data_IF_920481374316
#
_entry.id   IF_920481374316
#
_cell.length_a   1.000
_cell.length_b   1.000
_cell.length_c   1.000
_cell.angle_alpha   90.00
_cell.angle_beta   90.00
_cell.angle_gamma   90.00
#
_symmetry.space_group_name_H-M   'P 1'
#
loop_
_entity.id
_entity.type
_entity.pdbx_description
1 polymer ?
#
# COMPACT_ATOMS: atom_id res chain seq x y z
N UNK A 1 24.86 6.01 8.42
CA UNK A 1 25.12 4.55 9.30
C UNK A 1 23.54 3.79 9.54
N UNK A 2 24.14 2.45 8.04
CA UNK A 2 22.94 1.65 8.05
C UNK A 2 22.87 0.63 9.17
N UNK A 3 22.04 0.60 10.09
CA UNK A 3 21.73 -0.26 11.06
C UNK A 3 21.90 -1.73 9.85
N UNK A 4 22.85 -2.52 10.15
CA UNK A 4 22.55 -3.95 9.62
C UNK A 4 21.43 -4.78 10.82
N UNK A 5 20.06 -4.66 9.82
CA UNK A 5 18.94 -5.49 10.53
C UNK A 5 19.50 -6.81 10.61
N UNK A 6 20.43 -6.98 11.78
CA UNK A 6 21.02 -8.62 11.64
C UNK A 6 19.50 -9.27 11.54
N UNK A 7 19.25 -10.68 10.94
CA UNK A 7 17.90 -11.31 10.93
C UNK A 7 17.78 -12.08 12.90
N UNK A 8 16.17 -11.69 13.05
CA UNK A 8 15.24 -12.15 14.18
C UNK A 8 16.09 -13.47 14.76
N UNK A 9 16.85 -13.21 16.11
CA UNK A 9 17.70 -14.17 16.07
C UNK A 9 16.66 -15.05 16.75
N UNK A 10 16.92 -16.62 15.88
CA UNK A 10 15.77 -17.92 16.00
C UNK A 10 15.89 -18.10 17.53
N UNK A 11 16.07 -17.97 17.94
CA UNK A 11 15.95 -18.59 19.48
C UNK A 11 15.33 -19.66 19.75
N UNK A 12 14.27 -20.44 18.90
CA UNK A 12 13.60 -21.54 19.16
C UNK A 12 14.86 -22.39 18.18
N UNK A 13 15.50 -22.14 16.89
CA UNK A 13 16.43 -22.68 16.79
C UNK A 13 17.84 -23.28 17.18
N UNK A 14 18.16 -21.85 17.66
CA UNK A 14 19.41 -22.33 18.90
C UNK A 14 18.91 -23.10 19.91
N UNK A 15 17.60 -22.91 20.81
CA UNK A 15 17.53 -23.92 21.69
C UNK A 15 17.22 -25.78 21.40
N UNK A 16 16.87 -25.57 19.65
CA UNK A 16 16.62 -27.12 19.74
C UNK A 16 17.94 -27.74 19.38
N UNK A 17 18.95 -26.55 18.82
CA UNK A 17 20.37 -27.25 18.43
C UNK A 17 21.40 -27.60 19.86
N UNK A 18 20.78 -26.75 20.96
CA UNK A 18 21.24 -27.31 22.13
C UNK A 18 20.18 -28.09 22.86
N UNK A 19 19.30 -28.39 22.70
CA UNK A 19 18.39 -29.81 22.72
C UNK A 19 19.13 -31.24 22.34
N UNK A 20 19.53 -30.98 21.21
CA UNK A 20 20.60 -32.15 20.49
C UNK A 20 21.39 -32.56 21.12
N UNK A 21 22.28 -31.22 21.98
CA UNK A 21 23.47 -30.96 22.47
C UNK A 21 23.30 -31.74 24.12
N UNK A 22 22.04 -31.79 24.37
CA UNK A 22 21.64 -32.78 25.62
C UNK A 22 21.21 -33.97 25.38
N UNK A 23 20.53 -34.17 24.07
CA UNK A 23 20.43 -35.92 24.20
C UNK A 23 21.59 -36.51 23.58
N UNK A 24 22.51 -35.90 23.41
CA UNK A 24 24.02 -36.70 22.73
C UNK A 24 24.79 -36.45 24.30
N UNK A 25 24.44 -35.62 25.04
CA UNK A 25 24.91 -36.05 26.60
C UNK A 25 24.28 -37.10 27.50
N UNK A 26 22.43 -37.17 27.35
CA UNK A 26 22.58 -38.01 27.86
C UNK A 26 22.39 -40.02 27.73
N UNK A 27 22.68 -39.81 26.40
CA UNK A 27 23.50 -41.21 26.08
C UNK A 27 24.72 -41.48 26.76
N UNK A 28 25.55 -40.31 26.95
CA UNK A 28 27.05 -40.70 27.69
C UNK A 28 27.02 -41.12 29.13
N UNK A 29 26.15 -40.36 30.20
CA UNK A 29 26.27 -39.78 31.42
C UNK A 29 24.47 -40.61 32.13
N UNK A 30 23.57 -40.67 31.13
CA UNK A 30 22.40 -41.07 31.65
C UNK A 30 21.62 -39.85 32.10
N UNK A 31 20.41 -40.00 32.26
CA UNK A 31 19.27 -39.02 32.28
C UNK A 31 19.50 -38.33 33.85
N UNK A 32 19.90 -38.95 34.87
CA UNK A 32 19.63 -38.22 36.18
C UNK A 32 20.39 -37.35 36.88
N UNK A 33 21.46 -37.62 35.95
CA UNK A 33 22.77 -36.05 36.10
C UNK A 33 22.38 -35.05 35.42
N UNK A 34 22.36 -35.15 34.26
CA UNK A 34 21.67 -34.10 33.09
C UNK A 34 20.38 -33.48 33.51
N UNK A 35 19.31 -33.70 34.45
CA UNK A 35 18.14 -33.56 34.76
C UNK A 35 17.93 -32.40 35.20
N UNK A 36 19.08 -31.83 36.66
CA UNK A 36 19.06 -30.47 36.60
C UNK A 36 19.34 -29.58 36.18
N UNK A 37 20.39 -29.84 35.37
CA UNK A 37 20.70 -28.95 34.52
C UNK A 37 19.97 -28.32 33.42
N UNK A 38 19.17 -29.40 32.80
CA UNK A 38 18.00 -29.31 32.04
C UNK A 38 16.80 -28.45 32.18
N UNK A 39 16.36 -28.88 33.65
CA UNK A 39 15.40 -28.05 34.27
C UNK A 39 16.01 -26.68 33.89
N UNK A 40 16.99 -25.96 34.47
CA UNK A 40 17.83 -24.94 35.06
C UNK A 40 17.84 -24.15 33.34
N UNK A 41 18.01 -24.86 32.14
CA UNK A 41 18.31 -24.13 30.72
C UNK A 41 16.60 -23.99 30.56
N UNK A 42 15.76 -24.82 30.53
CA UNK A 42 14.44 -24.54 30.53
C UNK A 42 13.95 -23.70 30.91
N UNK A 43 14.44 -23.32 32.33
CA UNK A 43 13.89 -22.12 32.87
C UNK A 43 14.34 -20.72 32.42
N UNK A 44 15.96 -20.73 32.45
CA UNK A 44 16.45 -19.80 31.20
C UNK A 44 15.95 -19.20 30.03
N UNK A 45 15.10 -20.62 28.96
CA UNK A 45 15.02 -20.85 27.74
C UNK A 45 13.34 -19.57 28.01
N UNK A 46 12.73 -20.08 28.80
CA UNK A 46 11.09 -19.78 28.90
C UNK A 46 11.26 -18.48 29.15
N UNK A 47 12.42 -17.84 30.16
CA UNK A 47 12.81 -16.33 30.67
C UNK A 47 13.01 -15.67 29.68
N UNK A 48 13.88 -16.15 27.85
CA UNK A 48 14.32 -15.36 27.27
C UNK A 48 13.51 -15.20 26.07
N UNK A 49 11.86 -16.37 26.00
CA UNK A 49 11.43 -16.43 25.20
C UNK A 49 10.38 -15.41 25.72
N UNK A 50 9.80 -15.45 26.77
CA UNK A 50 9.39 -13.73 27.85
C UNK A 50 9.80 -12.64 27.24
N UNK A 51 10.91 -12.82 27.77
CA UNK A 51 11.88 -11.31 27.06
C UNK A 51 11.78 -10.74 25.84
N UNK A 52 11.48 -11.72 25.03
CA UNK A 52 11.63 -11.52 23.70
C UNK A 52 10.40 -11.09 22.78
N UNK A 53 9.62 -11.62 23.46
CA UNK A 53 8.09 -11.10 23.50
C UNK A 53 7.81 -9.50 23.95
N UNK A 54 8.73 -9.17 25.06
CA UNK A 54 8.12 -8.05 25.52
C UNK A 54 9.32 -7.04 24.56
N UNK A 55 10.61 -7.19 24.14
CA UNK A 55 11.12 -6.78 23.20
C UNK A 55 10.26 -6.07 21.93
N UNK A 56 9.33 -7.44 21.43
CA UNK A 56 9.15 -7.47 20.73
C UNK A 56 7.77 -6.26 20.43
N UNK A 57 6.83 -6.36 21.40
CA UNK A 57 6.02 -5.07 22.19
C UNK A 57 6.64 -3.86 22.33
N UNK A 58 7.90 -4.01 22.65
CA UNK A 58 8.76 -2.56 22.95
C UNK A 58 8.62 -1.82 21.48
N UNK A 59 9.27 -2.62 20.19
CA UNK A 59 9.74 -2.43 18.92
C UNK A 59 8.27 -1.88 18.39
N UNK A 60 7.52 -2.55 18.51
CA UNK A 60 5.95 -2.35 17.52
C UNK A 60 5.52 -1.11 18.71
N UNK A 61 5.19 -0.51 19.89
CA UNK A 61 5.31 0.63 20.44
C UNK A 61 6.37 1.55 19.94
N UNK A 62 7.42 1.31 19.77
CA UNK A 62 8.49 2.33 19.33
C UNK A 62 8.20 2.56 17.93
N UNK A 63 7.60 1.59 17.06
CA UNK A 63 7.46 1.90 15.62
C UNK A 63 5.99 3.10 15.19
N UNK A 64 4.96 2.55 16.33
CA UNK A 64 4.30 3.34 16.60
C UNK A 64 4.27 4.52 16.80
N UNK A 65 4.87 5.03 18.05
CA UNK A 65 5.29 5.82 18.19
C UNK A 65 6.25 7.24 17.04
N UNK A 66 7.01 6.44 16.34
CA UNK A 66 7.79 7.17 15.72
C UNK A 66 6.96 7.42 14.34
N UNK A 67 5.97 6.61 13.99
CA UNK A 67 4.95 6.84 13.26
C UNK A 67 3.77 7.94 13.47
N UNK A 68 3.60 8.30 14.52
CA UNK A 68 2.82 8.96 15.35
C UNK A 68 3.73 10.31 15.44
N UNK A 69 4.80 10.53 15.53
CA UNK A 69 5.66 11.80 15.52
C UNK A 69 6.13 12.26 13.87
N UNK A 70 6.52 11.41 13.24
CA UNK A 70 6.60 11.69 11.56
C UNK A 70 4.83 12.54 10.90
N UNK A 71 3.79 12.12 11.67
CA UNK A 71 2.36 12.42 11.48
C UNK A 71 2.41 13.67 11.57
N UNK A 72 2.99 14.07 13.05
CA UNK A 72 2.85 15.09 13.44
C UNK A 72 3.89 16.45 12.97
N UNK A 73 5.16 16.20 12.92
CA UNK A 73 5.85 16.92 12.22
C UNK A 73 4.93 17.18 10.89
N UNK A 74 4.70 16.10 9.67
CA UNK A 74 3.85 16.60 8.90
C UNK A 74 2.75 17.55 8.98
N UNK A 75 1.76 17.25 9.69
CA UNK A 75 0.79 18.23 10.48
C UNK A 75 1.19 19.39 10.54
N UNK A 76 2.50 19.61 11.53
CA UNK A 76 2.84 21.19 11.78
C UNK A 76 3.81 21.63 10.65
N UNK A 77 4.09 20.86 9.72
CA UNK A 77 4.78 21.61 8.54
C UNK A 77 3.96 22.35 7.72
N UNK A 78 2.53 21.39 7.50
CA UNK A 78 1.43 21.84 6.74
C UNK A 78 0.90 23.17 7.19
N UNK A 79 0.68 23.31 8.63
CA UNK A 79 -0.54 24.23 9.70
C UNK A 79 0.98 25.44 9.33
N UNK A 80 2.36 25.31 9.45
CA UNK A 80 2.70 26.36 9.02
C UNK A 80 3.03 26.92 7.47
N UNK A 81 2.92 25.92 6.36
CA UNK A 81 2.82 26.85 5.35
C UNK A 81 1.07 26.94 5.01
N UNK A 82 0.44 26.61 5.77
CA UNK A 82 -1.11 27.55 5.55
C UNK A 82 -1.07 28.80 6.36
N UNK A 83 -0.39 29.11 7.46
CA UNK A 83 -0.19 30.13 7.83
C UNK A 83 0.71 31.25 6.93
N UNK A 84 1.66 30.66 6.36
CA UNK A 84 2.76 31.90 5.78
C UNK A 84 1.87 32.01 4.16
N UNK A 85 0.97 31.37 3.99
CA UNK A 85 -0.12 31.94 2.88
C UNK A 85 -1.02 33.20 3.22
N UNK A 86 -1.25 32.77 4.35
CA UNK A 86 -2.55 33.69 5.13
C UNK A 86 -1.47 34.83 5.16
N UNK A 87 -0.29 34.76 6.24
CA UNK A 87 0.29 36.32 5.84
C UNK A 87 0.95 36.83 4.89
N UNK A 88 1.12 36.45 3.76
CA UNK A 88 1.19 36.81 2.28
C UNK A 88 -0.08 37.06 1.67
N UNK A 89 -1.16 36.70 1.97
CA UNK A 89 -2.83 37.04 1.72
C UNK A 89 -2.91 38.85 2.50
N UNK A 90 -2.92 38.36 3.77
CA UNK A 90 -2.58 39.57 4.74
C UNK A 90 -2.00 40.90 4.19
N UNK A 91 -0.54 40.87 3.81
CA UNK A 91 0.47 41.76 3.01
C UNK A 91 -0.42 42.29 1.92
N UNK A 92 -1.16 41.12 0.72
CA UNK A 92 -1.11 41.81 -0.72
C UNK A 92 -2.51 42.73 -0.03
N UNK A 93 -3.30 42.54 0.99
CA UNK A 93 -4.27 43.50 1.03
C UNK A 93 -3.65 44.63 1.78
N UNK A 94 -2.71 44.68 2.51
CA UNK A 94 -2.54 45.51 3.53
C UNK A 94 -1.68 46.44 2.73
N UNK A 95 -0.99 46.10 1.59
CA UNK A 95 0.09 46.95 0.31
C UNK A 95 -1.27 47.32 -0.76
N UNK A 96 -2.42 46.66 -1.03
CA UNK A 96 -3.59 47.14 -2.01
C UNK A 96 -4.19 48.27 -1.14
N UNK A 97 -4.55 48.18 0.44
CA UNK A 97 -4.74 49.29 0.96
C UNK A 97 -4.02 50.63 1.68
N UNK A 98 -2.54 50.14 1.23
CA UNK A 98 -1.29 51.88 1.31
C UNK A 98 -1.69 52.43 -0.20
N UNK A 99 -2.09 51.37 -1.49
CA UNK A 99 -1.54 52.21 -2.95
C UNK A 99 -3.18 52.97 -2.55
N UNK A 100 -4.62 52.30 -2.26
CA UNK A 100 -5.85 53.22 -2.13
C UNK A 100 -5.64 54.09 -1.62
N UNK A 101 -5.08 54.48 -0.18
CA UNK A 101 -5.51 55.26 0.67
C UNK A 101 -4.17 56.00 0.40
N UNK A 102 -3.02 55.86 -0.30
CA UNK A 102 -2.61 57.41 -1.09
C UNK A 102 -2.95 57.90 -2.84
N UNK A 103 -3.32 56.90 -2.64
CA UNK A 103 -4.66 57.39 -4.33
C UNK A 103 -5.62 58.49 -4.17
N UNK A 104 -6.44 57.87 -2.91
CA UNK A 104 -7.43 58.60 -2.06
C UNK A 104 -6.97 60.18 -1.77
N UNK A 105 -5.91 60.05 -0.64
CA UNK A 105 -5.21 61.22 -0.41
C UNK A 105 -4.45 61.64 -1.61
N UNK A 106 -4.25 61.36 -2.34
CA UNK A 106 -3.72 62.33 -3.68
C UNK A 106 -4.69 62.96 -4.34
N UNK A 107 -5.66 62.20 -4.27
CA UNK A 107 -7.29 62.68 -4.70
C UNK A 107 -7.54 63.74 -4.44
N UNK A 108 -7.51 64.20 -3.07
CA UNK A 108 -7.55 65.00 -2.34
C UNK A 108 -7.20 65.85 -2.12
N UNK A 109 -5.79 65.82 -2.21
CA UNK A 109 -5.01 66.78 -2.23
C UNK A 109 -5.14 67.97 -3.82
N UNK A 110 -5.19 67.00 -4.93
CA UNK A 110 -5.61 67.76 -6.43
C UNK A 110 -6.69 68.41 -5.99
N UNK A 111 -7.96 67.68 -5.65
CA UNK A 111 -9.45 68.57 -5.28
C UNK A 111 -8.79 69.91 -4.56
N UNK A 112 -8.74 69.48 -3.71
CA UNK A 112 -8.05 70.79 -2.20
C UNK A 112 -7.10 71.87 -3.31
N UNK A 113 -6.36 71.92 -3.97
CA UNK A 113 -5.49 72.38 -4.69
C UNK A 113 -6.36 73.16 -6.15
N UNK A 114 -7.18 72.54 -6.99
CA UNK A 114 -8.46 73.19 -7.58
C UNK A 114 -9.51 73.88 -7.08
N UNK A 115 -9.80 73.26 -5.84
CA UNK A 115 -10.87 74.37 -4.74
C UNK A 115 -10.38 75.65 -4.80
N UNK A 116 -8.70 75.69 -4.11
CA UNK A 116 -8.58 76.88 -3.79
C UNK A 116 -8.17 77.33 -4.93
N UNK A 117 -7.79 77.26 -5.64
CA UNK A 117 -7.26 77.97 -7.15
C UNK A 117 -8.46 78.76 -8.13
N UNK A 118 -9.88 77.76 -8.16
CA UNK A 118 -11.20 78.29 -8.03
C UNK A 118 -11.78 79.39 -7.45
N UNK A 119 -11.22 79.22 -5.83
CA UNK A 119 -11.50 79.79 -4.83
C UNK A 119 -11.01 81.43 -5.38
N UNK A 120 -9.77 81.70 -5.50
CA UNK A 120 -8.83 82.87 -5.60
C UNK A 120 -9.59 83.45 -7.04
N UNK A 121 -9.72 82.33 -8.14
CA UNK A 121 -10.32 83.26 -9.23
C UNK A 121 -11.38 83.67 -9.25
N UNK A 122 -12.40 83.45 -8.40
CA UNK A 122 -13.61 83.65 -7.81
C UNK A 122 -13.53 85.23 -7.02
N UNK A 123 -12.74 85.25 -6.14
CA UNK A 123 -11.88 86.35 -5.46
C UNK A 123 -11.23 87.22 -6.26
N UNK A 124 -10.62 87.26 -7.39
CA UNK A 124 -9.87 87.89 -8.35
C UNK A 124 -10.98 88.83 -9.36
N UNK A 125 -11.98 87.90 -9.32
CA UNK A 125 -13.24 88.43 -10.85
C UNK A 125 -13.95 89.07 -10.09
N UNK A 126 -14.23 88.74 -8.57
CA UNK A 126 -15.13 89.82 -7.83
C UNK A 126 -14.25 91.30 -7.32
N UNK A 127 -12.90 91.24 -7.50
CA UNK A 127 -11.98 92.52 -6.89
C UNK A 127 -11.90 93.19 -8.29
N UNK A 128 -12.25 93.11 -9.38
CA UNK A 128 -11.93 93.97 -10.83
C UNK A 128 -13.39 94.01 -11.86
N UNK A 129 -13.80 95.50 -11.42
CA UNK A 129 -14.04 96.37 -12.00
C UNK A 129 -13.54 96.24 -14.15
N UNK A 130 -14.03 96.40 -15.17
CA UNK A 130 -13.57 96.09 -16.27
C UNK A 130 -12.94 97.99 -16.31
N UNK A 131 -11.39 97.98 -16.58
CA UNK A 131 -10.47 98.58 -16.28
C UNK A 131 -9.69 98.55 -17.20
N UNK A 132 -10.02 98.68 -18.82
CA UNK A 132 -8.91 98.98 -19.78
C UNK A 132 -7.29 98.63 -19.32
N UNK A 133 -6.88 97.54 -19.99
CA UNK A 133 -5.48 97.45 -20.01
C UNK A 133 -5.46 98.09 -21.20
N UNK A 134 -4.92 99.06 -21.73
CA UNK A 134 -4.14 99.82 -22.56
C UNK A 134 -2.67 99.37 -22.43
N UNK A 135 -2.42 98.43 -23.34
CA UNK A 135 -0.89 97.94 -23.86
C UNK A 135 -0.22 99.40 -23.82
N UNK A 136 1.03 99.52 -22.83
CA UNK A 136 2.32 99.97 -23.73
C UNK A 136 3.29 99.20 -22.44
N UNK A 137 3.68 97.86 -22.75
CA UNK A 137 5.08 97.42 -21.97
C UNK A 137 6.00 98.69 -22.15
N UNK A 138 6.61 98.54 -20.91
CA UNK A 138 7.91 99.24 -20.60
C UNK A 138 8.59 98.39 -20.92
N UNK A 139 9.87 99.25 -21.80
CA UNK A 139 11.41 98.23 -22.45
C UNK A 139 11.87 97.42 -21.26
N UNK A 140 12.00 97.52 -19.83
CA UNK A 140 11.89 96.89 -19.54
C UNK A 140 11.07 95.20 -19.05
N UNK A 141 9.54 95.42 -19.16
CA UNK A 141 8.76 94.01 -19.33
C UNK A 141 9.00 93.68 -20.85
N UNK A 142 9.42 94.20 -21.44
CA UNK A 142 9.37 93.34 -23.07
C UNK A 142 10.43 92.38 -23.14
N UNK A 143 11.82 92.97 -22.13
CA UNK A 143 13.13 92.18 -21.62
C UNK A 143 12.54 90.82 -21.17
N UNK A 144 11.85 91.13 -19.96
CA UNK A 144 11.06 89.97 -18.95
C UNK A 144 10.36 88.88 -19.82
N UNK A 145 9.39 89.65 -20.57
CA UNK A 145 8.68 88.48 -21.86
C UNK A 145 9.44 87.83 -22.53
N UNK A 146 10.95 88.01 -22.91
CA UNK A 146 11.44 87.89 -23.69
C UNK A 146 12.41 86.67 -23.46
N UNK A 147 12.63 86.91 -22.11
CA UNK A 147 13.67 85.93 -21.32
C UNK A 147 12.47 84.83 -20.94
N UNK A 148 11.30 84.82 -20.67
CA UNK A 148 10.36 83.97 -20.18
C UNK A 148 9.93 83.49 -21.50
N UNK A 149 9.87 83.84 -22.26
CA UNK A 149 9.62 83.02 -23.97
C UNK A 149 11.02 82.16 -24.24
N UNK A 150 12.05 82.66 -23.71
CA UNK A 150 13.51 81.89 -23.77
C UNK A 150 13.42 80.25 -22.75
N UNK A 151 12.76 81.12 -21.86
CA UNK A 151 12.62 79.58 -20.93
C UNK A 151 11.85 78.96 -20.70
N UNK A 152 10.82 79.15 -21.59
CA UNK A 152 9.46 78.37 -21.88
C UNK A 152 9.90 77.71 -23.29
N UNK A 153 10.37 77.74 -23.82
CA UNK A 153 11.20 77.74 -25.66
C UNK A 153 12.14 76.41 -25.10
N UNK A 154 12.69 76.78 -23.91
CA UNK A 154 13.84 75.51 -23.31
C UNK A 154 13.48 74.44 -22.53
N UNK A 155 12.08 75.04 -22.12
CA UNK A 155 11.68 73.37 -21.03
C UNK A 155 10.94 72.82 -22.07
N UNK A 156 10.09 73.61 -23.32
CA UNK A 156 9.43 72.61 -24.24
C UNK A 156 10.52 71.74 -24.79
N UNK A 157 11.64 72.23 -25.30
CA UNK A 157 12.77 71.14 -26.16
C UNK A 157 12.99 70.45 -24.98
N UNK A 158 13.22 70.34 -23.44
CA UNK A 158 13.41 69.36 -22.55
C UNK A 158 12.48 68.33 -22.71
N UNK A 159 11.26 68.92 -22.25
CA UNK A 159 10.00 68.01 -22.35
C UNK A 159 9.88 66.85 -23.56
N UNK A 160 10.26 67.43 -24.62
CA UNK A 160 10.71 66.16 -25.67
C UNK A 160 11.71 65.59 -25.61
N UNK A 161 12.53 66.13 -25.19
CA UNK A 161 14.03 64.93 -24.63
C UNK A 161 13.39 63.84 -23.56
N UNK A 162 13.06 64.55 -22.58
CA UNK A 162 12.23 63.63 -21.51
C UNK A 162 11.63 62.50 -22.14
N UNK A 163 10.20 63.18 -23.03
CA UNK A 163 9.04 62.05 -23.38
C UNK A 163 9.99 61.26 -24.60
N UNK A 164 10.63 61.34 -25.00
CA UNK A 164 11.95 60.46 -26.18
C UNK A 164 12.58 59.19 -25.07
N UNK A 165 13.53 59.90 -24.16
CA UNK A 165 13.93 58.90 -22.90
C UNK A 165 12.85 57.94 -22.34
N UNK A 166 11.68 58.71 -22.18
CA UNK A 166 10.32 57.73 -21.35
C UNK A 166 10.16 56.52 -22.50
N UNK A 167 10.17 57.02 -23.67
CA UNK A 167 9.45 55.93 -24.46
C UNK A 167 10.42 54.82 -24.77
N UNK A 168 12.26 55.43 -24.92
CA UNK A 168 12.86 54.36 -25.24
C UNK A 168 13.11 53.33 -23.17
N UNK A 169 12.57 53.94 -22.65
CA UNK A 169 12.71 53.25 -21.10
C UNK A 169 11.09 52.56 -21.28
N UNK A 170 10.32 52.57 -21.77
CA UNK A 170 9.12 51.88 -21.86
C UNK A 170 9.00 50.88 -23.20
N UNK A 171 10.14 50.87 -23.79
CA UNK A 171 10.47 50.12 -24.76
C UNK A 171 11.40 48.65 -24.28
N UNK A 172 12.18 49.14 -23.57
CA UNK A 172 13.05 48.46 -22.69
C UNK A 172 12.54 47.85 -21.68
N UNK A 173 11.86 48.44 -20.83
CA UNK A 173 10.32 47.45 -19.85
C UNK A 173 9.39 46.31 -20.58
N UNK A 174 9.02 47.02 -22.07
CA UNK A 174 8.53 45.90 -22.65
C UNK A 174 9.01 44.38 -22.93
N UNK A 175 10.32 44.73 -23.68
CA UNK A 175 11.26 43.74 -23.77
C UNK A 175 11.54 42.50 -22.50
N UNK A 176 12.07 43.41 -21.40
CA UNK A 176 11.89 42.59 -20.23
C UNK A 176 11.25 41.82 -19.39
N UNK A 177 9.81 42.23 -20.01
CA UNK A 177 8.50 41.96 -19.35
C UNK A 177 8.19 40.60 -20.47
N UNK A 178 8.49 40.68 -21.93
CA UNK A 178 8.27 39.74 -22.97
C UNK A 178 9.42 38.56 -22.17
N UNK A 179 10.23 38.78 -21.40
CA UNK A 179 11.65 38.29 -21.23
C UNK A 179 10.96 37.14 -19.82
N UNK A 180 10.58 37.60 -18.77
CA UNK A 180 10.36 37.59 -17.63
C UNK A 180 9.04 36.37 -18.61
N UNK A 181 7.99 36.82 -18.80
CA UNK A 181 6.87 35.79 -19.90
C UNK A 181 7.25 34.26 -20.08
N UNK A 182 8.42 34.74 -21.31
CA UNK A 182 9.18 33.27 -21.47
C UNK A 182 9.90 32.49 -20.19
N UNK A 183 10.30 33.18 -19.44
CA UNK A 183 11.20 32.42 -18.43
C UNK A 183 10.02 32.05 -17.74
N UNK A 184 8.61 32.76 -17.07
CA UNK A 184 7.58 32.52 -16.54
C UNK A 184 7.58 31.06 -17.22
N UNK A 185 7.03 30.68 -18.49
CA UNK A 185 6.10 29.77 -19.32
C UNK A 185 7.59 28.20 -19.26
N UNK A 186 8.43 28.69 -19.41
CA UNK A 186 9.49 27.47 -19.21
C UNK A 186 9.78 27.01 -17.90
N UNK A 187 9.35 27.67 -16.44
CA UNK A 187 9.78 27.65 -15.49
C UNK A 187 8.53 26.49 -15.11
N UNK A 188 7.15 27.08 -15.65
CA UNK A 188 5.99 26.24 -15.43
C UNK A 188 6.28 24.48 -16.64
N UNK A 189 6.90 24.35 -17.44
CA UNK A 189 7.02 23.94 -18.04
C UNK A 189 8.44 22.25 -17.38
N UNK A 190 9.20 22.80 -16.58
CA UNK A 190 10.20 22.77 -15.84
C UNK A 190 9.64 21.84 -14.99
N UNK A 191 8.64 22.79 -13.83
CA UNK A 191 7.89 22.30 -12.78
C UNK A 191 7.33 20.93 -13.33
N UNK A 192 6.12 21.44 -14.13
CA UNK A 192 5.68 19.71 -14.36
C UNK A 192 6.25 18.46 -15.01
N UNK A 193 7.33 18.72 -15.74
CA UNK A 193 8.16 18.13 -16.33
C UNK A 193 8.72 17.47 -14.68
N UNK A 194 9.26 17.88 -13.57
CA UNK A 194 9.66 17.42 -12.45
C UNK A 194 8.77 16.71 -11.72
N UNK A 195 7.37 16.85 -11.66
CA UNK A 195 6.40 16.42 -10.87
C UNK A 195 6.11 15.18 -12.04
N UNK A 196 6.59 15.30 -12.82
CA UNK A 196 5.99 14.00 -13.88
C UNK A 196 7.16 12.85 -13.32
N UNK A 197 8.51 13.53 -13.29
CA UNK A 197 9.46 12.04 -13.24
C UNK A 197 9.60 11.85 -11.84
N UNK A 198 9.02 12.74 -11.01
CA UNK A 198 8.50 12.58 -9.18
C UNK A 198 8.05 11.14 -9.20
N UNK A 199 6.43 11.47 -10.13
CA UNK A 199 5.17 10.69 -10.25
C UNK A 199 6.47 8.90 -10.59
N UNK A 200 7.02 9.22 -11.90
CA UNK A 200 7.17 7.83 -12.24
C UNK A 200 8.58 7.47 -11.46
N UNK A 201 9.30 8.09 -11.14
CA UNK A 201 9.98 7.43 -9.33
C UNK A 201 9.40 6.96 -8.49
N UNK A 202 8.13 7.57 -7.64
CA UNK A 202 7.30 6.43 -7.09
C UNK A 202 6.88 5.75 -7.79
N UNK A 203 6.52 5.31 -8.71
CA UNK A 203 5.99 4.23 -9.63
C UNK A 203 7.14 3.12 -9.29
N UNK A 204 8.14 3.84 -9.60
CA UNK A 204 9.71 2.22 -10.10
C UNK A 204 9.78 2.15 -8.23
N UNK A 205 9.63 2.85 -8.07
CA UNK A 205 9.81 1.92 -6.11
C UNK A 205 8.80 1.41 -5.84
N UNK A 206 7.30 1.70 -5.92
CA UNK A 206 6.41 0.50 -5.68
C UNK A 206 6.59 -0.59 -6.32
N UNK A 207 7.25 -0.67 -7.88
CA UNK A 207 7.06 -1.77 -8.41
C UNK A 207 8.81 -2.58 -8.32
N UNK A 208 9.82 -1.92 -7.70
CA UNK A 208 10.66 -2.65 -7.04
C UNK A 208 10.33 -3.05 -5.71
N UNK A 209 9.63 -2.54 -4.65
CA UNK A 209 9.11 -3.35 -3.70
C UNK A 209 8.18 -4.55 -4.15
N UNK A 210 7.27 -4.63 -4.67
CA UNK A 210 6.45 -5.66 -5.40
C UNK A 210 7.39 -7.14 -5.71
N UNK A 211 8.33 -6.57 -6.23
CA UNK A 211 9.38 -7.04 -7.44
C UNK A 211 10.26 -7.75 -6.07
N UNK A 212 10.32 -6.94 -4.67
CA UNK A 212 11.36 -7.35 -3.59
C UNK A 212 10.57 -8.15 -2.71
N UNK A 213 9.30 -8.31 -2.94
CA UNK A 213 8.16 -8.81 -1.87
C UNK A 213 8.42 -10.61 -2.37
N UNK A 214 7.97 -10.13 -4.24
CA UNK A 214 8.05 -11.66 -4.74
C UNK A 214 8.85 -12.22 -4.66
N UNK A 215 10.14 -11.93 -4.75
CA UNK A 215 11.61 -12.63 -4.57
C UNK A 215 11.32 -13.62 -2.96
N UNK A 216 11.23 -12.57 -1.94
CA UNK A 216 11.46 -12.84 -0.86
C UNK A 216 10.17 -14.36 -0.63
N UNK A 217 9.11 -13.92 -1.10
CA UNK A 217 7.97 -15.47 -0.84
C UNK A 217 8.79 -16.25 -1.61
N UNK A 218 9.25 -16.24 -3.03
CA UNK A 218 9.75 -17.29 -4.16
C UNK A 218 10.76 -18.15 -2.63
N UNK A 219 11.97 -17.12 -2.12
CA UNK A 219 13.20 -17.40 -1.74
C UNK A 219 12.53 -18.61 -0.14
N UNK A 220 11.15 -18.04 0.25
CA UNK A 220 10.77 -18.81 1.49
C UNK A 220 9.69 -19.89 1.36
N UNK A 221 9.70 -20.22 -0.21
CA UNK A 221 8.60 -21.56 -0.65
C UNK A 221 9.69 -22.29 -1.02
N UNK A 222 10.98 -21.88 -1.21
CA UNK A 222 12.54 -22.73 -1.81
C UNK A 222 12.99 -23.12 -0.43
N UNK A 223 12.96 -22.72 0.46
CA UNK A 223 13.54 -22.43 1.73
C UNK A 223 12.08 -23.93 2.27
N UNK A 224 10.68 -23.61 2.55
CA UNK A 224 10.21 -24.56 2.58
C UNK A 224 10.31 -25.94 2.06
N UNK A 225 10.55 -26.08 0.73
CA UNK A 225 10.49 -27.02 -0.08
C UNK A 225 12.16 -27.97 0.04
N UNK A 226 12.78 -27.69 0.41
CA UNK A 226 13.70 -27.98 0.85
C UNK A 226 13.74 -28.83 2.12
N UNK A 227 13.20 -28.08 2.96
CA UNK A 227 13.23 -28.82 4.58
C UNK A 227 12.05 -30.31 4.25
N UNK A 228 10.92 -30.07 3.09
CA UNK A 228 10.29 -30.87 3.44
C UNK A 228 10.84 -31.65 2.62
N UNK A 229 11.60 -31.61 1.35
CA UNK A 229 12.49 -32.85 0.74
C UNK A 229 13.56 -33.32 1.71
N UNK A 230 14.28 -32.57 2.59
CA UNK A 230 15.07 -32.96 3.75
C UNK A 230 14.27 -33.98 4.87
N UNK A 231 13.33 -33.78 5.09
CA UNK A 231 12.24 -34.85 6.03
C UNK A 231 12.03 -36.26 5.41
N UNK A 232 11.62 -35.68 3.87
CA UNK A 232 11.21 -36.99 3.45
C UNK A 232 12.83 -37.72 2.81
N UNK A 233 13.62 -37.11 2.88
CA UNK A 233 14.76 -38.07 2.26
C UNK A 233 15.39 -38.85 3.81
N UNK A 234 15.31 -37.87 5.14
CA UNK A 234 15.18 -38.41 6.08
C UNK A 234 14.22 -39.73 6.34
N UNK A 235 13.06 -39.42 6.28
CA UNK A 235 12.16 -40.74 6.36
C UNK A 235 12.09 -41.87 5.75
N UNK A 236 12.58 -41.70 4.23
CA UNK A 236 13.30 -42.76 3.55
C UNK A 236 14.26 -43.69 3.89
N UNK A 237 15.16 -43.31 4.63
CA UNK A 237 16.54 -43.62 5.14
C UNK A 237 15.79 -44.30 6.25
N UNK A 238 15.16 -44.01 7.19
CA UNK A 238 14.65 -44.43 8.45
C UNK A 238 13.86 -45.87 7.90
N UNK A 239 12.70 -45.73 7.16
CA UNK A 239 12.58 -46.64 6.39
C UNK A 239 13.37 -47.81 5.51
N UNK A 240 14.31 -47.68 5.10
CA UNK A 240 15.48 -48.47 4.78
C UNK A 240 16.00 -49.29 5.58
N UNK A 241 16.52 -48.21 6.57
CA UNK A 241 17.09 -48.71 8.02
C UNK A 241 16.58 -49.85 8.64
N UNK A 242 14.66 -49.78 8.86
CA UNK A 242 13.70 -50.58 9.14
C UNK A 242 13.76 -51.62 7.84
N UNK A 243 13.76 -51.42 7.29
CA UNK A 243 14.08 -52.62 5.62
C UNK A 243 15.05 -53.78 5.91
N UNK A 244 15.95 -53.10 6.23
CA UNK A 244 17.70 -53.64 6.55
C UNK A 244 17.45 -54.56 8.38
N UNK A 245 16.78 -53.68 8.64
CA UNK A 245 16.40 -54.44 10.22
C UNK A 245 15.13 -55.48 10.36
N UNK A 246 14.41 -55.65 9.47
CA UNK A 246 13.31 -56.35 9.12
C UNK A 246 13.69 -57.18 8.11
N UNK A 247 14.59 -57.39 7.71
CA UNK A 247 14.73 -58.90 7.27
C UNK A 247 14.89 -59.96 8.56
N UNK A 248 13.80 -60.19 9.02
CA UNK A 248 13.12 -61.21 9.08
C UNK A 248 13.64 -62.06 8.03
N UNK A 249 14.17 -63.28 8.69
CA UNK A 249 14.86 -64.35 8.36
C UNK A 249 13.55 -64.97 7.29
N UNK A 250 12.98 -64.70 6.02
CA UNK A 250 12.19 -65.72 5.74
C UNK A 250 12.76 -66.98 5.34
N UNK A 251 13.89 -67.41 5.11
CA UNK A 251 14.64 -68.31 4.58
C UNK A 251 13.42 -70.00 5.65
N UNK A 252 12.71 -69.89 4.59
CA UNK A 252 11.55 -71.27 5.24
C UNK A 252 10.48 -70.81 5.65
N UNK A 253 9.51 -70.32 5.30
CA UNK A 253 8.02 -69.50 5.43
C UNK A 253 7.16 -69.18 4.61
N UNK A 254 8.06 -68.94 3.26
CA UNK A 254 7.41 -68.18 1.90
C UNK A 254 8.11 -68.47 0.90
N UNK A 255 8.11 -69.24 0.10
CA UNK A 255 8.78 -69.96 -0.45
C UNK A 255 8.71 -68.75 -2.06
N UNK A 256 9.22 -67.58 -1.86
CA UNK A 256 9.41 -66.88 -2.99
C UNK A 256 11.17 -66.94 -3.52
N UNK A 257 11.86 -67.62 -3.94
CA UNK A 257 13.17 -67.20 -4.54
C UNK A 257 13.45 -66.51 -5.46
N UNK A 258 13.66 -64.72 -4.35
CA UNK A 258 13.65 -63.54 -5.54
C UNK A 258 14.70 -63.67 -6.45
N UNK A 259 15.85 -64.35 -6.53
CA UNK A 259 16.79 -65.02 -7.52
C UNK A 259 16.45 -66.23 -8.45
N UNK A 260 15.31 -66.81 -8.67
CA UNK A 260 14.35 -68.18 -9.26
C UNK A 260 14.52 -67.27 -11.05
N UNK A 261 14.77 -67.58 -11.89
CA UNK A 261 15.23 -66.83 -13.20
C UNK A 261 13.67 -67.46 -14.04
N UNK A 262 13.05 -68.14 -13.37
CA UNK A 262 11.94 -68.45 -13.81
C UNK A 262 10.73 -68.34 -13.50
N UNK A 263 10.95 -67.25 -12.43
CA UNK A 263 9.83 -66.36 -12.05
C UNK A 263 8.83 -65.52 -12.64
N UNK A 264 7.60 -65.40 -12.97
CA UNK A 264 6.89 -64.72 -13.92
C UNK A 264 6.93 -63.28 -13.13
N UNK A 265 8.07 -62.02 -14.46
CA UNK A 265 7.87 -60.91 -14.02
C UNK A 265 7.14 -60.36 -15.04
N UNK A 266 6.27 -59.73 -14.08
CA UNK A 266 5.39 -58.57 -14.67
C UNK A 266 5.99 -57.14 -14.71
N UNK A 267 5.52 -56.58 -15.49
CA UNK A 267 6.02 -55.40 -15.86
C UNK A 267 4.43 -54.59 -14.89
N UNK A 268 4.51 -53.36 -14.33
CA UNK A 268 3.31 -52.72 -13.72
C UNK A 268 1.71 -52.90 -14.89
N UNK A 269 2.46 -52.13 -16.31
CA UNK A 269 1.52 -51.93 -16.88
C UNK A 269 1.34 -53.61 -17.42
N UNK A 270 2.05 -54.43 -17.65
CA UNK A 270 1.12 -55.81 -17.96
C UNK A 270 0.43 -56.46 -16.71
N UNK A 271 0.36 -56.19 -15.09
CA UNK A 271 -0.11 -56.16 -14.05
C UNK A 271 -1.58 -55.89 -14.61
N UNK A 272 -1.34 -54.27 -14.36
CA UNK A 272 -2.72 -53.55 -14.69
C UNK A 272 -3.37 -54.19 -15.96
N UNK A 273 -2.92 -54.80 -17.28
CA UNK A 273 -3.64 -55.09 -17.81
C UNK A 273 -4.46 -56.44 -17.87
N UNK A 274 -3.55 -57.55 -16.92
CA UNK A 274 -4.18 -58.37 -16.10
C UNK A 274 -5.22 -58.20 -15.45
N UNK A 275 -4.84 -57.15 -14.44
CA UNK A 275 -6.36 -57.39 -13.60
C UNK A 275 -7.50 -56.08 -13.91
N UNK A 276 -7.18 -56.02 -15.18
CA UNK A 276 -8.50 -54.99 -16.02
C UNK A 276 -8.92 -56.20 -16.86
N UNK A 277 -8.04 -56.67 -17.60
CA UNK A 277 -8.66 -58.57 -18.45
C UNK A 277 -9.44 -59.78 -17.41
N UNK A 278 -8.56 -59.58 -16.12
CA UNK A 278 -9.47 -60.42 -14.97
C UNK A 278 -10.99 -59.99 -14.63
N UNK A 279 -10.89 -58.35 -14.25
CA UNK A 279 -12.22 -57.87 -14.31
C UNK A 279 -13.10 -57.81 -14.89
N UNK A 280 -12.81 -57.75 -16.26
CA UNK A 280 -13.86 -58.18 -17.53
C UNK A 280 -14.07 -59.09 -17.64
N UNK A 281 -13.52 -60.42 -18.04
CA UNK A 281 -13.85 -62.06 -17.43
C UNK A 281 -14.61 -61.93 -16.53
N UNK A 282 -14.17 -61.27 -15.33
CA UNK A 282 -15.33 -61.57 -14.13
C UNK A 282 -16.33 -61.20 -14.13
N UNK A 283 -16.61 -60.18 -15.06
CA UNK A 283 -17.45 -59.32 -15.13
C UNK A 283 -19.07 -60.55 -16.30
N UNK A 284 -18.21 -60.88 -17.50
CA UNK A 284 -18.73 -61.62 -18.31
C UNK A 284 -19.04 -63.06 -17.78
N UNK A 285 -18.37 -63.12 -16.85
CA UNK A 285 -18.95 -64.55 -15.93
C UNK A 285 -19.94 -64.17 -14.83
N UNK A 286 -19.61 -63.02 -14.91
CA UNK A 286 -21.42 -62.52 -13.94
C UNK A 286 -22.39 -62.72 -15.20
N UNK A 287 -22.29 -62.12 -15.87
CA UNK A 287 -23.88 -62.15 -16.71
C UNK A 287 -23.54 -63.27 -17.05
N UNK A 288 -22.89 -64.04 -17.97
CA UNK A 288 -23.65 -65.82 -18.17
C UNK A 288 -23.78 -66.84 -16.69
N UNK A 289 -23.37 -66.83 -15.85
CA UNK A 289 -23.98 -67.02 -14.66
C UNK A 289 -25.56 -66.62 -14.66
N UNK A 290 -25.57 -65.60 -14.70
CA UNK A 290 -27.19 -65.09 -15.08
C UNK A 290 -28.13 -65.35 -15.75
N UNK A 291 -27.55 -65.49 -17.10
CA UNK A 291 -27.91 -66.45 -18.10
C UNK A 291 -28.34 -67.83 -17.78
N UNK A 292 -27.58 -68.15 -17.29
CA UNK A 292 -27.41 -70.13 -16.82
C UNK A 292 -28.50 -69.89 -15.68
N UNK A 293 -28.35 -69.15 -14.79
CA UNK A 293 -30.23 -68.92 -13.64
C UNK A 293 -30.95 -69.01 -14.22
N UNK A 294 -31.04 -67.54 -14.99
CA UNK A 294 -32.35 -67.65 -15.95
C UNK A 294 -32.86 -68.86 -17.02
N UNK A 295 -32.03 -69.84 -17.68
CA UNK A 295 -32.06 -70.62 -18.39
C UNK A 295 -32.70 -72.13 -17.30
N UNK A 296 -31.42 -72.24 -16.45
CA UNK A 296 -32.31 -73.18 -15.39
C UNK A 296 -33.84 -72.58 -14.36
N UNK A 297 -33.80 -71.53 -14.35
CA UNK A 297 -35.32 -70.86 -13.59
C UNK A 297 -36.59 -71.53 -14.80
N UNK A 298 -36.15 -71.17 -16.07
CA UNK A 298 -36.69 -71.77 -17.53
C UNK A 298 -37.34 -73.29 -17.18
N UNK A 299 -36.36 -73.92 -17.05
CA UNK A 299 -36.14 -75.63 -16.99
C UNK A 299 -37.12 -76.67 -16.13
N UNK A 300 -37.31 -75.35 -15.23
CA UNK A 300 -37.74 -76.29 -13.66
C UNK A 300 -39.40 -75.86 -13.44
N UNK A 301 -40.50 -75.95 -13.90
CA UNK A 301 -41.78 -76.42 -13.21
C UNK A 301 -42.37 -77.85 -13.55
N UNK A 302 -43.25 -78.50 -12.08
CA UNK A 302 -43.38 -78.16 -11.30
C UNK A 302 -42.83 -79.67 -10.31
N UNK A 303 -42.51 -80.16 -9.07
CA UNK A 303 -42.95 -81.09 -8.63
C UNK A 303 -42.50 -80.58 -7.23
N UNK A 304 -43.42 -80.07 -6.42
CA UNK A 304 -43.83 -80.41 -4.72
C UNK A 304 -42.36 -80.19 -3.52
N UNK A 305 -42.55 -79.40 -2.84
CA UNK A 305 -42.89 -79.43 -1.70
C UNK A 305 -42.27 -78.42 -0.62
N UNK A 306 -42.69 -78.16 0.54
CA UNK A 306 -42.95 -77.67 1.81
C UNK A 306 -42.13 -76.34 2.49
N UNK A 307 -42.69 -75.34 2.11
CA UNK A 307 -43.30 -74.46 3.25
C UNK A 307 -41.88 -74.13 4.93
N UNK A 308 -41.70 -72.98 4.48
CA UNK A 308 -41.65 -72.06 5.56
C UNK A 308 -40.29 -72.33 6.76
N UNK A 309 -39.40 -70.98 6.87
CA UNK A 309 -39.23 -70.07 7.91
C UNK A 309 -38.04 -69.17 7.75
N UNK A 310 -38.95 -67.80 7.85
CA UNK A 310 -37.90 -66.63 8.58
C UNK A 310 -36.49 -66.01 8.59
N UNK A 311 -36.69 -64.50 7.59
CA UNK A 311 -36.15 -63.67 8.18
C UNK A 311 -34.28 -63.88 8.24
N UNK A 312 -33.77 -62.59 7.13
CA UNK A 312 -32.99 -61.59 7.39
C UNK A 312 -32.86 -60.72 6.27
N UNK A 313 -32.80 -59.60 6.81
CA UNK A 313 -33.35 -58.47 5.82
C UNK A 313 -31.83 -58.02 4.95
N UNK A 314 -31.75 -57.89 3.79
CA UNK A 314 -30.69 -57.51 2.71
C UNK A 314 -31.06 -55.72 3.35
N UNK A 315 -29.77 -55.49 3.83
CA UNK A 315 -29.52 -53.81 3.61
C UNK A 315 -29.07 -53.58 2.36
N UNK A 316 -30.33 -52.88 1.06
CA UNK A 316 -29.60 -51.73 0.22
C UNK A 316 -29.12 -50.98 0.66
N UNK A 317 -27.56 -50.67 0.71
CA UNK A 317 -26.91 -49.47 1.05
C UNK A 317 -27.20 -48.61 -0.16
N UNK A 318 -28.03 -47.49 -0.33
CA UNK A 318 -27.86 -46.68 -1.38
C UNK A 318 -27.36 -45.48 -1.20
N UNK A 319 -26.72 -45.19 -2.16
CA UNK A 319 -26.06 -44.10 -1.87
C UNK A 319 -26.41 -42.73 -0.86
N UNK A 320 -25.61 -42.29 -0.13
CA UNK A 320 -26.31 -41.64 0.97
C UNK A 320 -25.39 -40.24 -0.08
N UNK A 321 -26.31 -39.61 0.00
CA UNK A 321 -25.84 -37.97 -1.03
C UNK A 321 -25.63 -36.62 0.62
N UNK A 322 -24.94 -37.17 1.50
CA UNK A 322 -24.62 -36.68 2.35
C UNK A 322 -25.19 -35.33 2.41
N UNK A 323 -25.44 -34.22 3.65
CA UNK A 323 -26.31 -33.02 3.84
C UNK A 323 -25.45 -32.30 2.76
N UNK A 324 -26.45 -31.44 1.76
CA UNK A 324 -25.64 -30.30 1.12
C UNK A 324 -25.59 -29.18 2.12
N UNK A 325 -24.15 -28.59 1.57
CA UNK A 325 -23.83 -27.63 2.88
C UNK A 325 -24.51 -26.79 2.70
N UNK A 326 -25.51 -26.09 3.74
CA UNK A 326 -26.32 -24.70 3.87
C UNK A 326 -25.05 -23.72 3.96
N UNK A 327 -25.21 -22.92 2.41
CA UNK A 327 -24.74 -21.72 2.58
C UNK A 327 -24.62 -20.51 3.80
N UNK A 328 -23.65 -20.39 4.28
CA UNK A 328 -23.15 -19.46 5.70
C UNK A 328 -24.78 -18.36 5.41
N UNK A 329 -24.90 -18.18 6.33
CA UNK A 329 -26.64 -17.40 6.31
C UNK A 329 -26.10 -15.84 5.83
N UNK A 330 -24.89 -15.26 6.09
CA UNK A 330 -24.01 -14.08 5.60
C UNK A 330 -24.41 -13.96 4.26
N UNK A 331 -24.50 -14.84 3.18
CA UNK A 331 -24.91 -14.54 2.10
C UNK A 331 -26.15 -14.57 1.38
N UNK A 332 -27.03 -15.18 2.02
CA UNK A 332 -28.45 -14.85 1.97
C UNK A 332 -29.27 -13.51 2.83
N UNK A 333 -28.86 -13.08 3.55
CA UNK A 333 -28.80 -11.77 4.19
C UNK A 333 -27.42 -10.58 4.23
N UNK A 334 -27.15 -9.98 3.36
CA UNK A 334 -26.33 -8.99 3.48
C UNK A 334 -26.75 -7.81 4.46
N UNK A 335 -25.94 -8.00 5.73
CA UNK A 335 -26.16 -7.09 6.81
C UNK A 335 -25.33 -5.98 6.21
N UNK A 336 -26.87 -4.65 6.61
CA UNK A 336 -26.52 -3.34 5.99
C UNK A 336 -25.46 -2.92 7.41
N UNK A 337 -24.28 -2.83 7.22
CA UNK A 337 -23.29 -2.24 7.88
C UNK A 337 -23.91 -0.99 8.95
N UNK A 338 -24.14 -1.46 10.05
CA UNK A 338 -24.49 -0.36 11.14
C UNK A 338 -23.34 0.58 10.90
N UNK A 339 -24.15 1.82 10.89
CA UNK A 339 -23.42 3.22 10.79
C UNK A 339 -22.53 3.20 11.43
N UNK A 340 -21.10 3.82 11.53
CA UNK A 340 -19.88 3.50 12.52
C UNK A 340 -20.37 4.87 13.08
N UNK A 341 -21.24 5.53 13.68
CA UNK A 341 -21.44 6.57 15.21
C UNK A 341 -22.03 5.76 16.36
N UNK A 342 -22.17 4.80 15.98
CA UNK A 342 -22.64 3.59 17.03
C UNK A 342 -21.96 2.89 17.88
N UNK A 343 -20.48 3.21 17.55
CA UNK A 343 -19.64 2.58 18.04
C UNK A 343 -18.24 3.44 19.26
N UNK A 344 -18.96 4.23 19.07
CA UNK A 344 -18.41 5.26 20.48
C UNK A 344 -19.06 5.43 21.60
N UNK A 345 -20.36 4.78 21.70
CA UNK A 345 -20.98 5.05 22.85
C UNK A 345 -21.78 3.55 23.07
N UNK A 346 -21.28 2.60 23.46
CA UNK A 346 -21.48 1.44 24.24
C UNK A 346 -22.82 2.06 25.46
N UNK A 347 -22.10 2.72 26.39
CA UNK A 347 -23.19 2.59 27.72
C UNK A 347 -24.45 4.00 27.65
N UNK A 348 -24.65 4.42 26.18
CA UNK A 348 -26.41 5.33 26.33
C UNK A 348 -27.32 4.85 26.03
N UNK A 349 -28.09 3.95 26.76
CA UNK A 349 -29.58 3.64 26.64
C UNK A 349 -30.42 4.95 26.24
N UNK A 350 -30.63 5.11 24.76
CA UNK A 350 -31.63 6.06 24.54
C UNK A 350 -33.23 5.75 24.68
N UNK A 351 -33.96 6.33 25.52
CA UNK A 351 -35.45 6.13 25.27
C UNK A 351 -35.71 6.10 23.69
N UNK A 352 -36.14 4.81 23.51
CA UNK A 352 -37.43 4.55 22.41
C UNK A 352 -38.29 5.29 21.92
N UNK A 353 -38.61 6.52 21.27
CA UNK A 353 -38.81 7.68 20.74
C UNK A 353 -40.58 5.97 19.75
N UNK A 354 -41.47 6.59 20.42
CA UNK A 354 -42.71 5.78 19.79
C UNK A 354 -42.94 6.27 18.24
#
# INVERSE_FOLDING_TARGET
MAKKDDPPCDVYGLAADLGKEFEKLIDICGPEEIKELMTKVIVTLEYLESSSVVIDALQTELYDIKARVDQLEYEKLERADFRNKLDQELEIIEENWRKETTHLNSLVVKLQEENKRLSSMITEKDSHTPSDCKAFLSDEDLLVVQKLKALTEQHRCQLIVKDKELLEKGNEIEKVQLEVERLSKVNKELSNRNRNLQKQLYNLVEEKSDMQANMQNQQKECQDLQVQLSTAVKENMDLSCVESQQKMDLHGKLIINLDDPNRPRFTLDELRHILFERNDLKARISDLEDELVVVNSKRAIPSSASSTTLSLADEEELPVQGPINKEPDEKLFPEKKKLGIRRFFPTVTWPKLI
#
